data_IF_441907449263
#
_entry.id   IF_441907449263
#
_cell.length_a   1.000
_cell.length_b   1.000
_cell.length_c   1.000
_cell.angle_alpha   90.00
_cell.angle_beta   90.00
_cell.angle_gamma   90.00
#
_symmetry.space_group_name_H-M   'P 1'
#
loop_
_entity.id
_entity.type
_entity.pdbx_description
1 polymer ?
#
# COMPACT_ATOMS: atom_id res chain seq x y z
N UNK A 1 14.90 -6.53 18.14
CA UNK A 1 13.62 -5.89 18.25
C UNK A 1 13.67 -3.99 19.36
N UNK A 2 12.72 -3.40 18.67
CA UNK A 2 12.34 -2.15 18.89
C UNK A 2 11.52 -1.72 19.96
N UNK A 3 11.83 -1.52 21.06
CA UNK A 3 10.44 -1.52 22.18
C UNK A 3 10.89 0.70 21.71
N UNK A 4 9.16 0.92 21.40
CA UNK A 4 8.56 2.24 21.29
C UNK A 4 7.61 2.28 22.56
N UNK A 5 7.89 3.84 22.49
CA UNK A 5 7.01 4.37 24.28
C UNK A 5 5.45 4.56 23.38
N UNK A 6 4.95 4.80 22.15
CA UNK A 6 4.13 5.35 21.63
C UNK A 6 3.86 4.31 20.77
N UNK A 7 2.55 4.02 20.90
CA UNK A 7 1.25 2.79 20.08
C UNK A 7 1.10 3.42 19.06
N UNK A 8 1.98 3.23 17.44
CA UNK A 8 1.52 4.17 16.40
C UNK A 8 2.62 3.47 15.45
N UNK A 9 1.69 2.96 14.18
CA UNK A 9 1.94 2.23 13.02
C UNK A 9 2.94 2.88 12.39
N UNK A 10 3.22 4.23 12.15
CA UNK A 10 3.97 4.77 11.49
C UNK A 10 5.25 4.96 12.02
N UNK A 11 5.15 5.31 13.43
CA UNK A 11 6.28 5.39 14.44
C UNK A 11 6.93 4.31 14.35
N UNK A 12 6.40 2.87 14.32
CA UNK A 12 6.90 1.46 14.41
C UNK A 12 7.62 0.95 13.03
N UNK A 13 7.08 1.73 11.91
CA UNK A 13 7.55 1.39 10.54
C UNK A 13 8.48 2.73 10.54
N UNK A 14 8.68 3.89 10.99
CA UNK A 14 9.24 4.54 10.07
C UNK A 14 11.02 4.36 11.14
N UNK A 15 10.48 3.91 12.69
CA UNK A 15 11.66 3.26 13.52
C UNK A 15 12.28 1.91 12.84
N UNK A 16 11.55 1.27 12.21
CA UNK A 16 12.07 0.04 11.12
C UNK A 16 12.38 0.04 10.31
N UNK A 17 12.19 1.31 9.03
CA UNK A 17 13.36 1.61 7.83
C UNK A 17 14.55 2.65 8.38
N UNK A 18 14.49 3.14 9.34
CA UNK A 18 16.09 3.70 10.24
C UNK A 18 16.92 2.86 10.54
N UNK A 19 17.00 1.60 10.76
CA UNK A 19 17.95 0.97 11.86
C UNK A 19 17.97 -0.26 10.67
N UNK A 20 16.68 -0.34 9.15
CA UNK A 20 17.03 -1.11 8.27
C UNK A 20 18.47 -1.60 7.73
N UNK A 21 18.91 -2.47 7.77
CA UNK A 21 20.60 -2.44 6.95
C UNK A 21 20.82 -2.31 5.06
N UNK A 22 19.31 -3.57 5.13
CA UNK A 22 19.46 -4.22 3.56
C UNK A 22 18.71 -3.27 2.69
N UNK A 23 19.32 -3.47 1.56
CA UNK A 23 18.84 -2.47 0.29
C UNK A 23 17.30 -2.46 -0.23
N UNK A 24 16.30 -3.49 0.65
CA UNK A 24 15.19 -3.68 0.43
C UNK A 24 14.47 -3.58 1.59
N UNK A 25 13.08 -3.10 1.24
CA UNK A 25 12.19 -3.05 2.93
C UNK A 25 10.71 -3.85 2.52
N UNK A 26 10.50 -4.50 3.05
CA UNK A 26 8.75 -4.98 3.07
C UNK A 26 8.20 -4.91 4.60
N UNK A 27 6.74 -4.80 4.59
CA UNK A 27 6.21 -4.28 5.87
C UNK A 27 5.24 -5.85 6.11
N UNK A 28 5.08 -6.35 7.05
CA UNK A 28 4.14 -7.06 7.81
C UNK A 28 3.45 -6.45 8.61
N UNK A 29 2.26 -6.55 8.64
CA UNK A 29 1.61 -6.20 10.00
C UNK A 29 1.47 -7.09 10.96
N UNK A 30 1.08 -7.52 12.41
CA UNK A 30 1.55 -8.20 13.52
C UNK A 30 0.59 -9.19 13.86
N UNK A 31 -0.77 -8.75 13.16
CA UNK A 31 -1.68 -9.88 13.08
C UNK A 31 -2.05 -10.68 11.38
N UNK A 32 -1.12 -10.40 10.80
CA UNK A 32 -0.90 -11.55 9.16
C UNK A 32 -0.25 -12.11 9.08
N UNK A 33 -0.11 -13.02 8.10
CA UNK A 33 1.13 -13.48 7.47
C UNK A 33 1.43 -13.51 6.13
N UNK A 34 2.72 -14.20 5.66
CA UNK A 34 2.80 -13.88 4.24
C UNK A 34 3.08 -15.60 3.65
N UNK A 35 2.83 -15.91 2.65
CA UNK A 35 3.98 -17.28 1.94
C UNK A 35 5.11 -17.19 2.26
N UNK A 36 5.84 -18.51 2.17
CA UNK A 36 7.14 -18.28 2.36
C UNK A 36 7.81 -17.71 1.60
N UNK A 37 7.79 -18.27 0.50
CA UNK A 37 8.38 -17.70 -0.84
C UNK A 37 7.98 -16.05 -1.37
N UNK A 38 7.28 -15.47 -0.58
CA UNK A 38 7.06 -13.89 -1.18
C UNK A 38 7.97 -13.19 -1.06
N UNK A 39 8.69 -13.22 -0.51
CA UNK A 39 10.09 -11.96 -0.41
C UNK A 39 11.00 -12.45 -1.19
N UNK A 40 10.97 -13.83 -1.68
CA UNK A 40 12.10 -14.24 -2.55
C UNK A 40 11.49 -14.05 -3.99
N UNK A 41 10.52 -14.32 -4.57
CA UNK A 41 9.52 -14.12 -5.65
C UNK A 41 9.72 -12.64 -5.95
N UNK A 42 9.25 -11.58 -4.96
CA UNK A 42 9.49 -10.46 -5.13
C UNK A 42 11.03 -9.46 -5.19
N UNK A 43 11.50 -10.10 -4.98
CA UNK A 43 13.02 -9.86 -4.92
C UNK A 43 14.12 -10.38 -5.81
N UNK A 44 13.70 -11.44 -6.69
CA UNK A 44 13.84 -12.08 -8.03
C UNK A 44 13.19 -10.75 -9.05
N UNK A 45 11.73 -10.46 -9.03
CA UNK A 45 11.15 -9.55 -9.86
C UNK A 45 11.94 -8.18 -9.71
N UNK A 46 12.32 -7.46 -8.66
CA UNK A 46 13.12 -6.32 -8.45
C UNK A 46 14.50 -7.15 -9.65
N UNK A 47 15.55 -7.65 -9.50
CA UNK A 47 16.59 -8.22 -10.09
C UNK A 47 16.75 -8.26 -11.70
N UNK A 48 15.35 -8.78 -11.87
CA UNK A 48 15.16 -9.39 -13.20
C UNK A 48 14.64 -8.33 -13.83
N UNK A 49 14.21 -7.09 -13.39
CA UNK A 49 13.40 -6.08 -14.25
C UNK A 49 14.21 -5.09 -13.76
N UNK A 50 15.01 -4.90 -12.50
CA UNK A 50 15.48 -3.43 -12.25
C UNK A 50 14.55 -2.08 -11.84
N UNK A 51 13.74 -2.76 -11.20
CA UNK A 51 13.04 -1.99 -10.61
C UNK A 51 13.29 -1.59 -8.81
N UNK A 52 12.35 -0.17 -8.84
CA UNK A 52 12.49 0.28 -7.52
C UNK A 52 11.58 -0.18 -6.46
N UNK A 53 10.51 -1.10 -6.90
CA UNK A 53 9.03 -1.37 -6.05
C UNK A 53 8.51 -2.89 -6.86
N UNK A 54 8.56 -3.62 -6.39
CA UNK A 54 7.66 -5.09 -6.93
C UNK A 54 6.06 -4.97 -5.83
N UNK A 55 4.98 -5.30 -5.98
CA UNK A 55 3.97 -5.71 -5.13
C UNK A 55 3.05 -6.58 -6.03
N UNK A 56 2.42 -7.04 -5.07
CA UNK A 56 1.78 -8.68 -4.90
C UNK A 56 0.19 -8.67 -5.11
N UNK A 57 -0.64 -9.28 -5.15
CA UNK A 57 -1.76 -9.53 -4.64
C UNK A 57 -1.95 -9.77 -3.09
N UNK A 58 -2.77 -9.59 -2.76
CA UNK A 58 -3.60 -10.48 -1.09
C UNK A 58 -4.80 -10.93 -0.97
N UNK A 59 -5.10 -11.62 -0.46
CA UNK A 59 -5.92 -12.65 0.16
C UNK A 59 -6.65 -12.27 1.43
N UNK A 60 -7.69 -12.32 1.49
CA UNK A 60 -8.43 -11.79 3.23
C UNK A 60 -8.99 -13.01 3.67
N UNK A 61 -8.64 -13.56 4.67
CA UNK A 61 -9.32 -14.84 5.73
C UNK A 61 -10.00 -14.30 6.66
N UNK A 62 -11.22 -14.90 6.81
CA UNK A 62 -12.10 -14.52 8.31
C UNK A 62 -12.00 -15.62 9.24
N UNK A 63 -12.60 -15.26 10.41
CA UNK A 63 -13.17 -16.06 11.39
C UNK A 63 -13.43 -17.32 10.90
N UNK A 64 -14.12 -17.35 10.37
CA UNK A 64 -14.81 -18.38 9.89
C UNK A 64 -14.67 -19.53 9.32
N UNK A 65 -13.14 -19.18 8.53
CA UNK A 65 -12.66 -20.21 7.71
C UNK A 65 -12.72 -19.56 6.20
N UNK A 66 -14.17 -18.67 5.75
CA UNK A 66 -13.91 -18.12 4.71
C UNK A 66 -12.55 -16.99 3.85
N UNK A 67 -12.49 -17.35 2.48
CA UNK A 67 -11.73 -16.77 2.04
C UNK A 67 -11.91 -15.76 0.65
N UNK A 68 -11.81 -14.60 1.11
CA UNK A 68 -12.12 -13.75 -0.20
C UNK A 68 -10.37 -13.91 -0.91
N UNK A 69 -10.52 -14.29 -2.13
CA UNK A 69 -9.36 -14.38 -3.16
C UNK A 69 -9.58 -13.09 -3.74
N UNK A 70 -9.05 -12.48 -4.56
CA UNK A 70 -8.80 -11.39 -5.84
C UNK A 70 -7.94 -12.31 -7.37
N UNK A 71 -9.28 -12.79 -7.86
CA UNK A 71 -8.85 -13.76 -9.46
C UNK A 71 -8.46 -12.63 -10.39
N UNK A 72 -7.66 -12.49 -11.31
CA UNK A 72 -6.82 -14.12 -11.29
C UNK A 72 -5.87 -14.19 -10.22
N UNK A 73 -4.93 -15.18 -10.12
CA UNK A 73 -3.87 -15.34 -8.84
C UNK A 73 -3.04 -16.53 -10.26
N UNK A 74 -2.77 -16.00 -11.04
CA UNK A 74 -2.23 -16.72 -12.89
C UNK A 74 -0.77 -16.88 -12.10
N UNK A 75 0.31 -16.43 -11.68
CA UNK A 75 1.37 -15.52 -11.05
C UNK A 75 2.00 -15.24 -12.16
N UNK A 76 1.13 -14.37 -13.08
CA UNK A 76 1.81 -13.09 -14.34
C UNK A 76 2.62 -12.47 -13.30
N UNK A 77 3.59 -12.11 -14.13
CA UNK A 77 4.26 -11.06 -13.73
C UNK A 77 4.19 -10.27 -14.95
N UNK A 78 4.20 -8.48 -14.28
CA UNK A 78 3.72 -7.59 -15.11
C UNK A 78 4.50 -6.23 -15.24
N UNK A 79 5.39 -5.60 -16.09
CA UNK A 79 5.76 -4.08 -15.57
C UNK A 79 4.47 -3.14 -15.88
N UNK A 80 4.23 -2.30 -15.09
CA UNK A 80 3.61 -1.37 -15.11
C UNK A 80 4.34 0.35 -14.69
N UNK A 81 3.66 0.84 -15.77
CA UNK A 81 4.57 2.57 -15.34
C UNK A 81 3.79 2.50 -13.99
N UNK A 82 4.50 3.50 -13.29
CA UNK A 82 3.76 4.12 -11.83
C UNK A 82 2.73 5.01 -12.00
N UNK A 83 2.73 6.18 -13.14
CA UNK A 83 1.73 6.69 -13.70
C UNK A 83 0.21 5.86 -13.61
N UNK A 84 0.36 4.62 -14.38
CA UNK A 84 -0.60 3.69 -14.47
C UNK A 84 -1.20 2.97 -12.83
N UNK A 85 -0.42 2.65 -12.10
CA UNK A 85 -0.71 2.55 -10.90
C UNK A 85 -1.30 2.64 -10.02
N UNK A 86 -0.38 4.34 -9.81
CA UNK A 86 -1.21 5.15 -9.35
C UNK A 86 -2.38 5.70 -9.68
N UNK A 87 -2.94 5.77 -10.96
CA UNK A 87 -3.80 5.91 -11.24
C UNK A 87 -5.17 4.83 -10.62
N UNK A 88 -4.94 3.85 -11.22
CA UNK A 88 -5.47 2.61 -10.21
C UNK A 88 -5.78 2.97 -9.00
N UNK A 89 -4.80 2.79 -8.29
CA UNK A 89 -4.91 3.22 -6.64
C UNK A 89 -5.85 4.24 -6.40
N UNK A 90 -5.97 5.34 -7.31
CA UNK A 90 -6.72 6.62 -6.80
C UNK A 90 -7.63 6.03 -7.24
N UNK A 91 -8.20 5.11 -8.02
CA UNK A 91 -9.20 4.56 -8.56
C UNK A 91 -9.83 3.97 -7.84
N UNK A 92 -9.43 3.40 -6.60
CA UNK A 92 -10.10 2.53 -5.50
C UNK A 92 -9.85 1.06 -6.33
N UNK A 93 -8.68 0.19 -7.53
CA UNK A 93 -8.98 -0.55 -8.36
C UNK A 93 -7.68 -1.44 -7.64
N UNK A 94 -6.49 -0.87 -6.80
CA UNK A 94 -5.36 -1.55 -6.79
C UNK A 94 -5.52 -0.93 -4.85
N UNK A 95 -4.93 -1.74 -4.14
CA UNK A 95 -4.96 -1.96 -2.58
C UNK A 95 -3.67 -0.86 -2.34
N UNK A 96 -4.13 0.17 -1.34
CA UNK A 96 -3.44 1.19 -0.65
C UNK A 96 -2.49 0.76 0.67
N UNK A 97 -2.47 -0.48 0.67
CA UNK A 97 -1.26 -1.32 1.57
C UNK A 97 0.14 -1.18 1.21
N UNK A 98 1.03 -0.85 2.34
CA UNK A 98 2.69 -1.12 1.70
C UNK A 98 3.05 -2.22 2.26
N UNK A 99 1.74 -3.57 2.83
CA UNK A 99 2.40 -4.56 3.03
C UNK A 99 2.33 -6.07 1.94
N UNK A 100 1.62 -5.41 1.05
CA UNK A 100 1.90 -6.09 -0.23
C UNK A 100 3.41 -5.95 -0.84
N UNK A 101 4.34 -5.10 -0.85
CA UNK A 101 4.96 -4.70 -1.53
C UNK A 101 6.87 -4.93 -0.93
N UNK A 102 7.32 -4.60 -1.84
CA UNK A 102 8.68 -4.94 -1.42
C UNK A 102 9.33 -3.75 -2.04
N UNK A 103 9.90 -2.71 -1.27
CA UNK A 103 10.85 -1.15 -1.67
C UNK A 103 12.37 -0.98 -1.76
N UNK A 104 12.74 -0.54 -2.90
CA UNK A 104 14.30 -0.02 -2.59
C UNK A 104 14.75 0.96 -1.17
N UNK A 105 14.80 0.91 -0.77
CA UNK A 105 15.09 1.22 0.93
C UNK A 105 15.06 2.99 0.66
N UNK A 106 16.33 3.49 -0.99
CA UNK A 106 16.32 4.78 -1.15
C UNK A 106 14.90 5.33 -1.02
N UNK A 107 13.86 5.04 -1.47
CA UNK A 107 12.47 5.22 -1.53
C UNK A 107 12.14 6.34 -0.37
N UNK A 108 12.68 5.87 0.88
CA UNK A 108 12.36 6.71 2.46
C UNK A 108 13.12 7.05 2.53
N UNK A 109 14.12 8.11 1.90
CA UNK A 109 14.86 8.92 2.36
C UNK A 109 14.32 10.24 2.03
N UNK A 110 13.80 10.62 1.57
CA UNK A 110 12.70 12.12 1.29
C UNK A 110 11.78 11.84 2.15
N UNK A 111 10.62 10.95 1.91
CA UNK A 111 9.58 10.95 2.53
C UNK A 111 9.12 9.71 3.72
N UNK A 112 8.91 9.96 4.66
CA UNK A 112 8.48 8.43 5.49
C UNK A 112 7.00 8.66 6.03
N UNK A 113 6.47 7.74 6.82
CA UNK A 113 5.41 7.49 7.04
C UNK A 113 4.69 8.65 7.87
N UNK A 114 3.46 9.35 7.83
CA UNK A 114 3.18 10.51 8.87
C UNK A 114 2.47 9.96 9.65
N UNK A 115 3.05 10.43 10.87
CA UNK A 115 2.86 9.82 12.15
C UNK A 115 1.98 10.92 13.01
N UNK A 116 0.68 11.60 12.20
CA UNK A 116 -0.61 12.33 13.16
C UNK A 116 -1.69 10.93 12.28
N UNK A 117 -1.86 10.34 11.50
CA UNK A 117 -3.07 10.06 10.86
C UNK A 117 -2.84 9.01 10.84
N UNK A 118 -4.47 8.41 11.28
CA UNK A 118 -4.47 6.82 10.61
C UNK A 118 -4.51 6.52 8.60
N UNK A 119 -4.52 5.36 8.46
CA UNK A 119 -4.52 5.55 6.48
C UNK A 119 -3.26 6.30 6.52
N UNK A 120 -1.65 5.69 6.87
CA UNK A 120 -0.89 6.48 6.71
C UNK A 120 0.00 5.91 5.45
N UNK A 121 -0.21 5.13 5.28
CA UNK A 121 0.10 4.33 3.95
C UNK A 121 -0.91 5.03 2.68
N UNK A 122 -2.16 5.22 2.57
CA UNK A 122 -3.25 5.86 1.93
C UNK A 122 -2.37 7.63 1.55
N UNK A 123 -1.51 8.07 2.76
CA UNK A 123 -1.55 9.16 2.63
C UNK A 123 -0.04 9.72 1.72
N UNK A 124 0.63 7.88 1.70
CA UNK A 124 2.12 8.25 1.25
C UNK A 124 2.23 7.70 -0.30
N UNK A 125 2.15 6.56 -0.36
CA UNK A 125 2.20 5.00 -0.86
C UNK A 125 2.39 5.52 -2.60
N UNK A 126 1.33 6.52 -2.65
CA UNK A 126 0.93 7.46 -4.34
C UNK A 126 2.64 7.71 -4.58
N UNK A 127 3.25 8.45 -3.85
CA UNK A 127 4.61 9.53 -3.64
C UNK A 127 5.47 8.87 -4.13
N UNK A 128 5.54 7.35 -2.91
CA UNK A 128 6.67 6.17 -3.61
C UNK A 128 6.96 5.73 -5.04
N UNK A 129 5.22 5.28 -5.29
CA UNK A 129 4.53 4.49 -6.58
C UNK A 129 5.82 6.08 -7.60
N UNK A 130 5.32 7.05 -7.59
CA UNK A 130 5.86 8.41 -8.66
C UNK A 130 7.60 8.81 -8.43
N UNK A 131 8.28 8.09 -7.22
CA UNK A 131 9.48 8.34 -7.89
C UNK A 131 10.41 7.04 -7.97
N UNK A 132 9.25 5.33 -8.34
CA UNK A 132 9.75 4.76 -9.09
C UNK A 132 9.09 5.20 -10.90
N UNK A 133 10.44 4.96 -11.82
CA UNK A 133 9.57 5.06 -13.16
C UNK A 133 9.10 4.03 -13.51
N UNK A 134 9.00 3.16 -13.06
CA UNK A 134 8.28 1.29 -13.51
C UNK A 134 8.37 0.93 -12.33
N UNK A 135 6.89 -0.14 -12.23
CA UNK A 135 6.87 -1.02 -10.82
C UNK A 135 6.77 -2.22 -11.64
N UNK A 136 6.90 -3.32 -10.87
CA UNK A 136 6.22 -4.69 -11.52
C UNK A 136 5.18 -4.65 -10.45
N UNK A 137 4.35 -5.89 -11.29
CA UNK A 137 2.87 -6.45 -10.66
C UNK A 137 3.36 -7.72 -10.25
N UNK A 138 3.43 -8.70 -9.59
CA UNK A 138 2.79 -10.19 -9.33
C UNK A 138 1.68 -10.48 -8.96
N UNK A 139 0.90 -11.31 -10.20
CA UNK A 139 -0.71 -11.94 -9.88
C UNK A 139 -0.32 -12.85 -9.02
N UNK A 140 -0.33 -12.91 -7.96
CA UNK A 140 -0.03 -14.17 -6.89
C UNK A 140 -0.49 -13.37 -5.12
N UNK A 141 -1.16 -13.90 -4.72
CA UNK A 141 -2.13 -13.60 -3.46
C UNK A 141 -0.87 -13.69 -2.62
N UNK A 142 0.36 -13.38 -2.03
CA UNK A 142 1.47 -13.83 -1.20
C UNK A 142 0.99 -13.56 0.19
N UNK A 143 0.60 -12.19 0.23
CA UNK A 143 0.19 -12.18 1.80
C UNK A 143 -1.43 -11.92 2.29
N UNK A 144 -1.63 -12.87 3.21
CA UNK A 144 -2.98 -13.22 3.86
C UNK A 144 -3.67 -12.00 4.94
N UNK A 145 -4.38 -11.17 4.73
CA UNK A 145 -5.09 -10.25 6.03
C UNK A 145 -6.05 -11.09 6.63
N UNK A 146 -5.74 -11.26 8.10
CA UNK A 146 -6.27 -11.79 8.43
C UNK A 146 -7.52 -11.48 9.62
N UNK A 147 -8.91 -11.15 8.95
CA UNK A 147 -9.86 -10.60 9.49
C UNK A 147 -10.53 -10.90 10.48
N UNK A 148 -10.16 -10.41 11.90
CA UNK A 148 -10.65 -11.00 13.32
C UNK A 148 -11.35 -9.79 13.70
N UNK A 149 -12.81 -10.35 14.01
CA UNK A 149 -13.84 -9.75 14.73
C UNK A 149 -13.65 -9.00 15.69
N UNK A 150 -12.03 -9.03 16.30
CA UNK A 150 -11.38 -8.24 17.45
C UNK A 150 -10.95 -6.59 16.37
N UNK A 151 -10.76 -7.16 15.42
CA UNK A 151 -10.14 -6.56 14.59
C UNK A 151 -10.36 -4.61 14.36
N UNK A 152 -9.44 -3.27 14.64
CA UNK A 152 -9.84 -2.21 15.03
C UNK A 152 -10.36 -2.00 13.48
N UNK A 153 -10.57 -2.50 12.53
CA UNK A 153 -11.42 -2.55 11.18
C UNK A 153 -12.79 -3.00 11.25
N UNK A 154 -12.98 -3.16 12.54
CA UNK A 154 -14.49 -4.12 12.26
C UNK A 154 -15.53 -2.86 12.97
N UNK A 155 -15.00 -1.99 13.84
CA UNK A 155 -16.29 -0.52 13.90
C UNK A 155 -15.63 0.64 13.46
N UNK A 156 -16.14 0.86 12.57
CA UNK A 156 -15.30 2.36 12.05
C UNK A 156 -15.70 3.41 13.13
N UNK A 157 -14.74 3.73 13.94
CA UNK A 157 -15.43 4.73 14.84
C UNK A 157 -15.10 6.28 13.89
N UNK A 158 -15.74 7.68 14.40
CA UNK A 158 -16.14 8.69 13.88
C UNK A 158 -14.89 9.37 13.96
N UNK A 159 -13.55 8.91 14.55
CA UNK A 159 -12.40 9.56 14.31
C UNK A 159 -11.74 8.73 13.16
N UNK A 160 -11.73 6.80 12.59
CA UNK A 160 -11.63 6.81 12.06
C UNK A 160 -11.99 7.33 10.33
N UNK A 161 -13.38 7.34 10.46
CA UNK A 161 -13.95 8.02 9.27
C UNK A 161 -13.72 9.31 9.45
N UNK A 162 -13.07 10.04 10.01
CA UNK A 162 -12.43 11.87 9.71
C UNK A 162 -10.70 11.52 9.46
N UNK A 163 -9.85 10.60 9.68
CA UNK A 163 -8.76 10.26 9.34
C UNK A 163 -8.77 9.65 7.61
N UNK A 164 -9.94 8.80 7.60
CA UNK A 164 -9.88 8.40 6.24
C UNK A 164 -10.36 9.86 5.08
N UNK A 165 -11.26 10.36 5.18
CA UNK A 165 -11.61 11.48 4.87
C UNK A 165 -10.36 12.21 4.90
N UNK A 166 -9.66 12.52 5.76
CA UNK A 166 -8.70 13.49 5.85
C UNK A 166 -7.39 13.03 4.24
N UNK A 167 -7.21 11.28 4.28
CA UNK A 167 -6.39 10.79 3.80
C UNK A 167 -7.20 10.81 2.25
N UNK A 168 -8.44 10.84 1.83
CA UNK A 168 -8.91 11.40 0.26
C UNK A 168 -8.91 12.63 -0.11
N UNK A 169 -8.92 13.41 1.03
CA UNK A 169 -8.75 15.16 0.61
C UNK A 169 -7.03 15.51 -0.06
N UNK A 170 -6.11 15.13 1.06
CA UNK A 170 -4.49 14.88 0.92
C UNK A 170 -4.85 14.24 -0.31
N UNK A 171 -5.31 13.26 -1.02
CA UNK A 171 -5.27 12.50 -2.69
C UNK A 171 -5.76 13.43 -3.83
N UNK A 172 -6.87 14.17 -3.04
CA UNK A 172 -7.76 15.29 -4.14
C UNK A 172 -6.75 16.18 -4.18
N UNK A 173 -5.68 17.09 -3.46
CA UNK A 173 -4.78 17.83 -3.17
C UNK A 173 -4.08 17.42 -4.53
N UNK A 174 -3.80 16.44 -3.92
CA UNK A 174 -2.36 15.84 -4.81
C UNK A 174 -2.75 15.58 -6.26
N UNK A 175 -4.03 15.02 -6.71
CA UNK A 175 -3.86 14.79 -7.58
C UNK A 175 -4.85 16.59 -8.92
N UNK A 176 -4.85 17.91 -7.65
CA UNK A 176 -5.01 19.00 -8.83
C UNK A 176 -3.86 19.24 -9.00
N UNK A 177 -2.63 19.29 -7.80
CA UNK A 177 -1.34 19.95 -7.72
C UNK A 177 -0.35 18.86 -9.01
N UNK A 178 -1.04 17.84 -9.39
CA UNK A 178 0.11 17.14 -10.13
C UNK A 178 -0.63 17.13 -11.77
N UNK A 179 0.24 17.99 -12.36
CA UNK A 179 -0.10 18.03 -14.14
C UNK A 179 0.26 16.78 -14.52
N UNK A 180 0.37 15.39 -14.01
CA UNK A 180 0.48 14.09 -14.58
C UNK A 180 -0.29 13.07 -14.87
N UNK A 181 -1.74 14.29 -14.94
CA UNK A 181 -2.93 13.36 -14.85
C UNK A 181 -3.45 14.50 -15.97
N UNK A 182 -4.10 13.79 -17.12
CA UNK A 182 -4.99 14.49 -17.81
C UNK A 182 -6.24 15.09 -17.14
N UNK A 183 -7.33 15.79 -18.27
CA UNK A 183 -8.50 15.69 -17.47
C UNK A 183 -9.70 15.31 -17.13
N UNK A 184 -9.45 14.01 -17.79
CA UNK A 184 -10.50 12.72 -18.03
C UNK A 184 -9.70 11.22 -16.79
N UNK A 185 -8.70 11.74 -16.94
CA UNK A 185 -7.76 10.64 -15.15
C UNK A 185 -8.00 11.34 -14.22
N UNK A 186 -7.62 12.63 -14.31
CA UNK A 186 -8.36 13.28 -12.90
C UNK A 186 -9.72 13.18 -12.35
N UNK A 187 -10.42 13.44 -13.56
CA UNK A 187 -12.07 13.74 -13.43
C UNK A 187 -12.66 12.07 -12.67
N UNK A 188 -11.59 10.69 -13.27
CA UNK A 188 -11.85 9.73 -12.61
C UNK A 188 -11.64 9.28 -11.67
N UNK A 189 -10.44 10.02 -11.20
CA UNK A 189 -10.15 9.68 -9.90
C UNK A 189 -10.74 10.49 -8.58
N UNK A 190 -10.72 12.16 -9.08
CA UNK A 190 -11.85 12.94 -8.38
C UNK A 190 -13.47 12.05 -7.78
N UNK A 191 -13.61 11.36 -8.43
CA UNK A 191 -15.22 10.44 -8.85
C UNK A 191 -14.58 9.25 -7.64
N UNK A 192 -14.06 8.58 -7.87
CA UNK A 192 -14.13 7.64 -6.71
C UNK A 192 -13.03 8.12 -5.94
N UNK A 193 -12.41 8.75 -5.11
CA UNK A 193 -12.30 9.36 -4.16
C UNK A 193 -13.80 9.95 -2.93
N UNK A 194 -14.27 10.39 -3.67
CA UNK A 194 -15.25 11.30 -3.38
C UNK A 194 -16.68 10.25 -3.14
N UNK A 195 -17.05 9.04 -3.88
CA UNK A 195 -17.51 8.15 -3.81
C UNK A 195 -16.91 6.88 -2.63
N UNK A 196 -16.13 6.87 -2.61
CA UNK A 196 -14.99 6.22 -1.22
C UNK A 196 -15.37 6.57 0.13
N UNK A 197 -15.50 8.08 0.22
CA UNK A 197 -15.98 9.19 1.59
C UNK A 197 -17.59 8.63 1.67
N UNK A 198 -18.11 8.61 0.93
CA UNK A 198 -19.50 8.08 0.78
C UNK A 198 -20.18 6.86 1.64
N UNK A 199 -19.14 5.86 1.76
CA UNK A 199 -19.33 4.19 1.49
C UNK A 199 -19.11 3.90 3.31
#
# INVERSE_FOLDING_TARGET
>A
VIHLSVANASVARNAGIDVASAPYIGFIDSDDYIDVNMYEELLAAISSYGVDLVYSNFQIEHDDGHIDSFEPNSGMVCERSSKEVVYDMMCDRLNSSCCTKLFKKTLFSSLKFPTHNMYEDRLILHQWILESEKVVWIDKAFYHYVKRSSSICHVISPLQRYHFFLAQFCRLEFINNNLLFDTEEQYNMKTSLVKSCLR
#
